data_IF_091529709104
#
_entry.id   IF_091529709104
#
_cell.length_a   1.000
_cell.length_b   1.000
_cell.length_c   1.000
_cell.angle_alpha   90.00
_cell.angle_beta   90.00
_cell.angle_gamma   90.00
#
_symmetry.space_group_name_H-M   'P 1'
#
loop_
_entity.id
_entity.type
_entity.pdbx_description
1 polymer ?
#
# COMPACT_ATOMS: atom_id res chain seq x y z
N UNK A 1 6.96 16.38 5.00
CA UNK A 1 6.63 15.18 3.72
C UNK A 1 6.99 13.48 4.46
N UNK A 2 6.38 12.89 4.18
CA UNK A 2 6.76 11.58 4.93
C UNK A 2 6.33 11.12 6.03
N UNK A 3 5.10 11.49 6.71
CA UNK A 3 4.85 11.53 7.98
C UNK A 3 3.36 11.09 7.52
N UNK A 4 3.05 9.97 8.30
CA UNK A 4 1.58 9.40 8.62
C UNK A 4 0.71 10.20 9.03
N UNK A 5 -0.48 10.12 8.24
CA UNK A 5 -1.76 11.28 8.74
C UNK A 5 -2.10 11.14 10.52
N UNK A 6 -2.30 11.80 10.71
CA UNK A 6 -2.97 12.09 12.50
C UNK A 6 -4.68 11.80 12.55
N UNK A 7 -5.01 11.87 11.57
CA UNK A 7 -6.64 11.87 11.58
C UNK A 7 -7.36 11.17 10.39
N UNK A 8 -8.44 10.84 10.67
CA UNK A 8 -9.36 10.19 9.64
C UNK A 8 -9.73 11.07 8.19
N UNK A 9 -9.72 10.67 7.34
CA UNK A 9 -10.14 10.88 5.99
C UNK A 9 -10.94 10.22 4.97
N UNK A 10 -11.46 11.17 4.11
CA UNK A 10 -12.56 10.23 3.00
C UNK A 10 -12.07 10.51 1.98
N UNK A 11 -12.10 8.92 0.85
CA UNK A 11 -11.45 9.20 -0.05
C UNK A 11 -12.61 8.49 -1.13
N UNK A 12 -13.05 9.86 -1.88
CA UNK A 12 -14.63 9.74 -2.59
C UNK A 12 -15.54 9.19 -1.17
N UNK A 13 -15.68 7.77 -1.83
CA UNK A 13 -17.10 7.32 -0.74
C UNK A 13 -16.12 6.27 0.40
N UNK A 14 -14.69 6.21 0.14
CA UNK A 14 -14.46 4.99 1.58
C UNK A 14 -13.60 5.90 1.75
N UNK A 15 -14.07 5.34 3.56
CA UNK A 15 -13.44 5.49 4.67
C UNK A 15 -12.00 4.38 5.13
N UNK A 16 -11.20 4.63 4.90
CA UNK A 16 -9.64 4.14 5.38
C UNK A 16 -9.55 4.02 6.38
N UNK A 17 -8.39 2.97 7.01
CA UNK A 17 -8.41 2.44 8.50
C UNK A 17 -8.46 4.19 9.19
N UNK A 18 -8.11 4.11 10.79
CA UNK A 18 -8.23 4.69 11.78
C UNK A 18 -6.85 5.38 11.58
N UNK A 19 -6.50 6.57 11.87
CA UNK A 19 -5.11 7.26 12.02
C UNK A 19 -4.02 6.08 13.45
N UNK A 20 -4.97 5.47 13.87
CA UNK A 20 -4.28 4.45 15.25
C UNK A 20 -3.86 3.16 14.71
N UNK A 21 -4.65 3.25 13.42
CA UNK A 21 -4.68 1.55 12.94
C UNK A 21 -3.39 1.50 11.83
N UNK A 22 -2.74 2.42 11.49
CA UNK A 22 -2.01 2.57 10.05
C UNK A 22 -0.91 1.90 9.80
N UNK A 23 -0.36 1.94 11.24
CA UNK A 23 0.66 0.75 11.28
C UNK A 23 0.57 -0.24 11.45
N UNK A 24 -0.17 -0.55 12.15
CA UNK A 24 -0.81 -2.34 12.12
C UNK A 24 -0.96 -2.51 10.47
N UNK A 25 -1.70 -2.05 9.85
CA UNK A 25 -1.65 -2.20 8.58
C UNK A 25 -0.71 -1.95 7.72
N UNK A 26 0.19 -1.18 7.85
CA UNK A 26 1.47 -1.22 7.36
C UNK A 26 2.14 -2.34 7.33
N UNK A 27 2.30 -2.40 8.40
CA UNK A 27 3.29 -3.69 9.16
C UNK A 27 2.66 -5.09 8.70
N UNK A 28 1.40 -5.84 8.38
CA UNK A 28 0.65 -6.34 8.09
C UNK A 28 1.24 -6.47 6.49
N UNK A 29 0.61 -5.58 5.83
CA UNK A 29 1.10 -4.77 4.56
C UNK A 29 2.49 -4.89 3.74
N UNK A 30 3.52 -4.73 4.58
CA UNK A 30 5.35 -4.93 4.39
C UNK A 30 5.23 -6.77 4.59
N UNK A 31 4.44 -7.27 5.60
CA UNK A 31 4.86 -8.93 6.01
C UNK A 31 4.48 -9.58 4.68
N UNK A 32 3.14 -9.41 4.42
CA UNK A 32 2.56 -10.02 3.00
C UNK A 32 3.63 -9.64 2.12
N UNK A 33 3.98 -8.45 1.47
CA UNK A 33 4.83 -7.68 0.25
C UNK A 33 6.16 -8.90 -0.01
N UNK A 34 7.09 -9.35 1.89
CA UNK A 34 8.01 -9.85 1.59
C UNK A 34 8.13 -11.19 2.26
N UNK A 35 6.52 -11.40 2.10
CA UNK A 35 6.41 -13.27 2.18
C UNK A 35 6.12 -13.53 1.05
N UNK A 36 7.60 -15.13 0.73
CA UNK A 36 7.49 -16.05 -0.39
C UNK A 36 6.17 -16.68 -0.29
N UNK A 37 5.68 -17.53 0.44
CA UNK A 37 4.42 -17.76 1.01
C UNK A 37 3.46 -17.53 0.25
N UNK A 38 2.99 -16.23 0.79
CA UNK A 38 1.84 -15.30 0.27
C UNK A 38 1.76 -15.09 -1.13
N UNK A 39 2.60 -14.40 -1.84
CA UNK A 39 3.18 -14.11 -2.89
C UNK A 39 3.43 -14.82 -3.97
N UNK A 40 3.59 -16.15 -3.62
CA UNK A 40 4.29 -17.20 -4.55
C UNK A 40 3.30 -17.66 -5.62
N UNK A 41 2.00 -17.66 -5.60
CA UNK A 41 1.06 -18.02 -7.08
C UNK A 41 0.98 -16.57 -7.47
N UNK A 42 1.56 -15.51 -7.56
CA UNK A 42 1.20 -14.34 -8.17
C UNK A 42 2.35 -13.65 -9.13
N UNK A 43 1.69 -13.60 -10.55
CA UNK A 43 2.66 -13.04 -11.10
C UNK A 43 2.95 -11.14 -10.80
N UNK A 44 4.06 -11.04 -11.65
CA UNK A 44 4.93 -9.46 -11.53
C UNK A 44 3.41 -8.09 -11.42
N UNK A 45 2.70 -8.32 -12.63
CA UNK A 45 1.63 -7.53 -12.77
C UNK A 45 0.54 -7.53 -11.68
N UNK A 46 0.08 -8.82 -11.09
CA UNK A 46 -0.73 -9.22 -10.40
C UNK A 46 -0.51 -8.76 -9.04
N UNK A 47 0.93 -9.19 -8.78
CA UNK A 47 1.86 -8.69 -7.10
C UNK A 47 1.73 -7.10 -7.07
N UNK A 48 2.38 -6.36 -8.15
CA UNK A 48 2.19 -5.04 -8.13
C UNK A 48 0.81 -4.20 -7.70
N UNK A 49 -0.10 -4.88 -8.89
CA UNK A 49 -1.48 -4.25 -8.84
C UNK A 49 -1.97 -4.33 -7.57
N UNK A 50 -2.02 -5.35 -6.92
CA UNK A 50 -2.45 -5.82 -5.36
C UNK A 50 -1.44 -4.96 -4.74
N UNK A 51 -0.57 -4.63 -5.24
CA UNK A 51 0.04 -3.53 -3.98
C UNK A 51 0.13 -2.32 -3.68
N UNK A 52 -0.29 -1.64 -5.26
CA UNK A 52 -0.91 -0.37 -5.46
C UNK A 52 -2.05 -0.44 -4.74
N UNK A 53 -3.07 -1.27 -4.73
CA UNK A 53 -4.02 -1.54 -3.98
C UNK A 53 -4.59 -1.39 -2.31
N UNK A 54 -3.45 -2.29 -2.05
CA UNK A 54 -3.16 -1.97 -0.81
C UNK A 54 -2.95 -1.16 -0.03
N UNK A 55 -1.71 -0.75 -0.69
CA UNK A 55 -1.15 0.74 -0.05
C UNK A 55 -2.03 2.18 -0.21
N UNK A 56 -3.02 2.06 -1.35
CA UNK A 56 -3.76 3.25 -1.25
C UNK A 56 -5.17 3.02 -0.93
N UNK A 57 -5.13 1.58 -0.40
CA UNK A 57 -6.70 1.58 0.93
C UNK A 57 -6.11 2.04 1.66
N UNK A 58 -5.19 1.34 2.67
CA UNK A 58 -5.10 1.68 3.74
C UNK A 58 -4.16 3.55 3.58
N UNK A 59 -3.99 4.49 3.15
CA UNK A 59 -4.20 5.97 2.94
C UNK A 59 -3.20 6.18 3.54
N UNK A 60 -1.87 6.21 3.99
CA UNK A 60 -1.87 6.46 5.07
C UNK A 60 -1.20 7.76 5.40
N UNK A 61 -0.71 8.65 4.39
CA UNK A 61 -0.62 10.19 4.34
C UNK A 61 -1.82 10.67 4.27
N UNK A 62 -1.71 12.17 4.44
CA UNK A 62 -2.91 13.01 3.98
C UNK A 62 -2.61 13.96 2.80
N UNK A 63 -1.46 13.95 2.10
CA UNK A 63 -1.52 13.64 0.21
C UNK A 63 -0.48 12.85 -0.11
N UNK A 64 -0.50 12.41 -1.18
CA UNK A 64 0.73 11.71 -2.37
C UNK A 64 0.10 9.96 -2.15
N UNK A 65 -0.72 9.65 -1.28
CA UNK A 65 -1.34 8.19 -1.47
C UNK A 65 -0.90 7.92 -2.64
N UNK A 66 -1.49 8.28 -3.84
CA UNK A 66 -1.43 7.64 -5.74
C UNK A 66 -0.58 7.88 -5.96
N UNK A 67 0.07 8.88 -5.49
CA UNK A 67 1.77 9.16 -6.12
C UNK A 67 2.39 8.21 -5.86
N UNK A 68 2.60 7.71 -4.57
CA UNK A 68 3.93 6.72 -3.93
C UNK A 68 3.37 4.90 -4.35
N UNK A 69 1.76 4.88 -4.28
CA UNK A 69 1.51 3.80 -4.92
C UNK A 69 1.94 3.54 -6.10
N UNK A 70 1.87 4.27 -7.02
CA UNK A 70 1.88 4.26 -8.63
C UNK A 70 4.01 3.68 -8.57
N UNK A 71 4.58 4.63 -8.21
CA UNK A 71 6.26 4.06 -7.67
C UNK A 71 6.54 2.96 -7.21
N UNK A 72 5.91 2.64 -6.44
CA UNK A 72 5.82 1.00 -5.41
C UNK A 72 5.31 0.30 -6.48
N UNK A 73 4.47 0.27 -7.45
CA UNK A 73 3.90 -0.65 -8.14
C UNK A 73 5.10 -0.66 -9.29
N UNK A 74 5.62 0.48 -10.04
CA UNK A 74 6.82 0.55 -10.76
C UNK A 74 7.60 -0.51 -10.31
N UNK A 75 8.23 0.21 -8.92
CA UNK A 75 9.29 -0.63 -8.37
C UNK A 75 9.71 -2.31 -8.11
N UNK A 76 8.25 -2.96 -8.20
CA UNK A 76 7.78 -4.37 -7.98
C UNK A 76 8.00 -4.66 -9.46
N UNK A 77 7.44 -3.96 -10.31
CA UNK A 77 7.57 -4.36 -11.76
C UNK A 77 9.09 -4.64 -12.37
N UNK A 78 9.96 -3.09 -11.79
CA UNK A 78 11.00 -3.13 -12.12
C UNK A 78 11.88 -4.12 -11.27
N UNK A 79 11.52 -4.85 -10.48
CA UNK A 79 12.14 -5.98 -9.81
C UNK A 79 11.96 -7.61 -10.65
N UNK A 80 11.57 -7.09 -11.20
CA UNK A 80 10.76 -8.72 -11.85
C UNK A 80 11.24 -8.79 -13.45
N UNK A 81 11.55 -7.66 -13.71
CA UNK A 81 11.79 -7.35 -15.15
C UNK A 81 13.33 -6.15 -15.76
#
# INVERSE_FOLDING_TARGET
AGQLRKHQVYVGSLMPPSANEIIEYLDDFFTWLNSLEDTRGLNAIELAAIAHYKFVYIHPFSDGNGRTGRLLMNLILMKSG
#
